data_IF_745990008610
#
_entry.id   IF_745990008610
#
_cell.length_a   1.000
_cell.length_b   1.000
_cell.length_c   1.000
_cell.angle_alpha   90.00
_cell.angle_beta   90.00
_cell.angle_gamma   90.00
#
_symmetry.space_group_name_H-M   'P 1'
#
loop_
_entity.id
_entity.type
_entity.pdbx_description
1 polymer ?
#
# COMPACT_ATOMS: atom_id res chain seq x y z
N UNK A 1 26.12 30.11 3.60
CA UNK A 1 24.89 29.62 2.79
C UNK A 1 24.95 28.17 2.30
N UNK A 2 26.07 26.80 2.42
CA UNK A 2 26.06 25.76 2.67
C UNK A 2 25.24 24.85 3.65
N UNK A 3 24.91 25.34 4.86
CA UNK A 3 24.35 25.54 5.74
C UNK A 3 22.74 25.35 5.45
N UNK A 4 22.20 26.32 4.74
CA UNK A 4 20.96 26.70 4.22
C UNK A 4 20.86 25.45 2.85
N UNK A 5 21.92 25.31 2.15
CA UNK A 5 21.53 24.17 1.13
C UNK A 5 21.54 22.70 1.53
N UNK A 6 22.07 22.18 2.78
CA UNK A 6 21.93 21.34 3.34
C UNK A 6 20.82 20.76 4.07
N UNK A 7 20.30 22.09 4.68
CA UNK A 7 19.12 21.96 5.11
C UNK A 7 17.65 21.77 4.48
N UNK A 8 18.10 22.73 3.22
CA UNK A 8 16.88 22.28 2.28
C UNK A 8 16.89 21.05 1.99
N UNK A 9 17.86 20.34 1.64
CA UNK A 9 18.22 19.20 0.60
C UNK A 9 17.77 18.24 1.52
N UNK A 10 18.15 18.05 3.08
CA UNK A 10 17.65 17.44 3.99
C UNK A 10 15.94 17.19 3.99
N UNK A 11 15.20 18.49 3.95
CA UNK A 11 13.77 18.64 4.07
C UNK A 11 13.24 18.03 2.81
N UNK A 12 13.64 18.21 1.53
CA UNK A 12 13.59 17.93 0.64
C UNK A 12 13.26 16.28 0.69
N UNK A 13 14.54 15.54 0.99
CA UNK A 13 14.55 13.94 1.41
C UNK A 13 13.29 13.54 2.21
N UNK A 14 13.16 14.29 3.24
CA UNK A 14 12.70 14.13 4.09
C UNK A 14 10.92 13.71 3.97
N UNK A 15 10.99 14.77 3.12
CA UNK A 15 9.48 14.96 2.23
C UNK A 15 9.02 13.66 1.45
N UNK A 16 10.13 13.73 0.53
CA UNK A 16 9.98 12.51 -0.67
C UNK A 16 9.85 11.16 0.17
N UNK A 17 10.40 10.80 1.03
CA UNK A 17 10.67 9.64 2.44
C UNK A 17 9.04 9.29 3.02
N UNK A 18 8.24 10.53 3.20
CA UNK A 18 7.36 10.40 4.15
C UNK A 18 6.01 9.99 3.03
N UNK A 19 6.35 10.52 1.84
CA UNK A 19 5.54 10.67 1.01
C UNK A 19 5.32 9.25 0.42
N UNK A 20 6.28 8.67 -0.21
CA UNK A 20 6.71 7.31 -0.89
C UNK A 20 6.02 6.37 0.62
N UNK A 21 6.15 6.83 1.92
CA UNK A 21 6.17 5.36 2.69
C UNK A 21 4.73 5.45 3.10
N UNK A 22 3.77 7.05 3.17
CA UNK A 22 2.54 6.94 3.30
C UNK A 22 1.86 6.28 2.04
N UNK A 23 2.28 6.30 0.27
CA UNK A 23 1.92 5.98 -0.15
C UNK A 23 1.98 4.40 -0.62
N UNK A 24 2.80 3.50 -0.15
CA UNK A 24 3.36 2.25 0.10
C UNK A 24 2.20 1.62 1.43
N UNK A 25 1.84 3.00 2.72
CA UNK A 25 0.68 2.52 3.59
C UNK A 25 -0.77 2.60 2.99
N UNK A 26 -0.60 3.12 2.11
CA UNK A 26 -2.15 2.97 1.26
C UNK A 26 -2.41 2.23 0.57
N UNK A 27 -1.37 1.49 -0.52
CA UNK A 27 -1.15 0.17 -1.12
C UNK A 27 -1.34 -1.06 0.29
N UNK A 28 -0.91 -0.87 1.22
CA UNK A 28 -0.90 -2.16 1.81
C UNK A 28 -2.25 -2.25 2.77
N UNK A 29 -3.00 -0.75 2.72
CA UNK A 29 -4.13 -0.54 3.81
C UNK A 29 -5.36 -0.84 2.40
N UNK A 30 -5.32 -0.86 1.68
CA UNK A 30 -6.52 -1.25 0.92
C UNK A 30 -6.27 -3.12 1.06
N UNK A 31 -7.39 -3.38 2.05
CA UNK A 31 -7.18 -4.89 1.18
C UNK A 31 -6.90 -5.27 0.07
N UNK A 32 -6.25 -5.89 -0.54
CA UNK A 32 -6.78 -7.02 -1.99
C UNK A 32 -7.09 -7.83 -1.26
N UNK A 33 -8.15 -7.78 -1.16
CA UNK A 33 -9.47 -9.19 -0.83
C UNK A 33 -8.53 -10.05 -0.92
N UNK A 34 -7.64 -10.65 -0.78
CA UNK A 34 -6.55 -11.86 -0.94
C UNK A 34 -7.87 -13.10 -1.42
N UNK A 35 -8.78 -12.98 -1.59
CA UNK A 35 -10.13 -14.15 -2.45
C UNK A 35 -10.51 -13.27 -3.46
N UNK A 36 -10.03 -11.76 -3.74
CA UNK A 36 -10.28 -11.09 -4.94
C UNK A 36 -8.95 -11.87 -5.89
N UNK A 37 -7.65 -11.09 -5.43
CA UNK A 37 -6.71 -11.57 -5.86
C UNK A 37 -6.40 -12.85 -6.51
N UNK A 38 -6.38 -14.29 -5.60
CA UNK A 38 -6.55 -15.56 -6.31
C UNK A 38 -7.34 -16.45 -6.92
N UNK A 39 -9.01 -15.08 -7.05
CA UNK A 39 -10.11 -16.14 -7.98
C UNK A 39 -10.29 -14.82 -8.96
N UNK A 40 -9.36 -13.97 -9.30
CA UNK A 40 -9.50 -13.04 -10.23
C UNK A 40 -11.16 -12.15 -10.31
N UNK A 41 -10.83 -11.25 -11.81
CA UNK A 41 -12.04 -10.61 -11.63
C UNK A 41 -13.53 -11.38 -12.08
N UNK A 42 -13.11 -12.77 -11.96
CA UNK A 42 -14.73 -13.69 -12.44
C UNK A 42 -15.21 -14.31 -11.05
N UNK A 43 -14.57 -13.75 -9.84
CA UNK A 43 -14.36 -14.52 -8.55
C UNK A 43 -16.19 -13.89 -8.40
N UNK A 44 -17.17 -15.09 -8.09
CA UNK A 44 -18.60 -14.78 -7.72
C UNK A 44 -18.87 -14.68 -6.76
N UNK A 45 -19.41 -13.83 -5.27
CA UNK A 45 -19.37 -13.95 -4.35
C UNK A 45 -19.77 -14.88 -3.31
N UNK A 46 -20.04 -16.55 -3.79
CA UNK A 46 -20.25 -17.42 -3.27
C UNK A 46 -18.49 -18.20 -3.32
N UNK A 47 -18.10 -17.98 -4.40
CA UNK A 47 -16.55 -18.62 -4.47
C UNK A 47 -15.50 -17.67 -3.30
N UNK A 48 -15.77 -16.47 -3.68
CA UNK A 48 -15.14 -15.36 -2.52
C UNK A 48 -15.38 -16.04 -0.72
N UNK A 49 -16.06 -16.24 -0.41
CA UNK A 49 -17.21 -16.15 0.84
C UNK A 49 -16.31 -18.07 1.30
N UNK A 50 -16.70 -18.77 0.43
CA UNK A 50 -15.91 -19.94 0.55
C UNK A 50 -14.38 -20.22 0.59
N UNK A 51 -13.39 -19.51 -0.32
CA UNK A 51 -11.97 -18.97 0.07
C UNK A 51 -11.75 -18.08 1.58
N UNK A 52 -12.49 -17.16 1.91
CA UNK A 52 -12.53 -16.64 3.28
C UNK A 52 -12.52 -17.74 4.51
N UNK A 53 -13.78 -18.96 3.94
CA UNK A 53 -14.07 -20.07 5.05
C UNK A 53 -12.75 -20.85 5.28
N UNK A 54 -12.28 -21.23 3.54
CA UNK A 54 -10.87 -22.00 4.16
C UNK A 54 -9.83 -21.34 4.82
N UNK A 55 -9.06 -19.79 4.66
CA UNK A 55 -8.31 -19.23 4.93
C UNK A 55 -8.44 -19.26 6.29
N UNK A 56 -9.56 -19.18 6.93
CA UNK A 56 -8.94 -18.83 8.41
C UNK A 56 -9.74 -17.80 8.94
#
# INVERSE_FOLDING_TARGET
MWLYFAKRTILAVAIIAIAVTLLFLMIMAVPGDPAVVMLGPRATLEMKEQLHQQMG
#
